data_IF_634619568547
#
_entry.id   IF_634619568547
#
_cell.length_a   1.000
_cell.length_b   1.000
_cell.length_c   1.000
_cell.angle_alpha   90.00
_cell.angle_beta   90.00
_cell.angle_gamma   90.00
#
_symmetry.space_group_name_H-M   'P 1'
#
loop_
_entity.id
_entity.type
_entity.pdbx_description
1 polymer ?
#
# COMPACT_ATOMS: atom_id res chain seq x y z
N UNK A 1 12.87 25.99 11.17
CA UNK A 1 13.30 24.93 10.64
C UNK A 1 14.85 24.78 10.03
N UNK A 2 14.82 24.10 10.65
CA UNK A 2 16.82 23.30 10.78
C UNK A 2 16.97 24.00 9.47
N UNK A 3 18.57 24.37 9.70
CA UNK A 3 19.48 24.76 8.76
C UNK A 3 19.85 23.30 7.36
N UNK A 4 19.67 21.97 7.54
CA UNK A 4 19.73 21.34 6.64
C UNK A 4 17.99 21.24 5.84
N UNK A 5 17.26 21.63 6.04
CA UNK A 5 15.56 21.92 5.54
C UNK A 5 15.71 23.04 4.45
N UNK A 6 16.39 23.78 4.41
CA UNK A 6 16.56 25.37 4.42
C UNK A 6 17.59 24.88 3.08
N UNK A 7 18.69 24.01 3.42
CA UNK A 7 19.82 23.56 1.83
C UNK A 7 18.56 22.87 1.22
N UNK A 8 18.32 21.34 1.79
CA UNK A 8 17.30 20.70 0.90
C UNK A 8 16.51 21.58 0.04
N UNK A 9 15.90 22.54 0.30
CA UNK A 9 14.80 23.64 -0.12
C UNK A 9 15.64 23.83 -1.41
N UNK A 10 16.67 24.82 -1.50
CA UNK A 10 17.61 25.39 -2.51
C UNK A 10 17.60 25.07 -3.34
N UNK A 11 18.70 23.53 -2.70
CA UNK A 11 19.29 22.65 -3.58
C UNK A 11 18.55 22.01 -4.47
N UNK A 12 17.08 21.61 -4.12
CA UNK A 12 16.05 21.01 -5.01
C UNK A 12 15.95 21.05 -6.20
N UNK A 13 16.22 21.91 -6.80
CA UNK A 13 16.34 21.87 -8.92
C UNK A 13 17.17 21.34 -9.10
N UNK A 14 18.51 21.63 -8.52
CA UNK A 14 19.42 21.25 -9.28
C UNK A 14 19.69 19.32 -8.80
N UNK A 15 19.33 18.93 -7.46
CA UNK A 15 19.01 17.60 -6.94
C UNK A 15 18.28 17.14 -8.12
N UNK A 16 17.06 17.82 -8.50
CA UNK A 16 15.83 17.23 -9.64
C UNK A 16 16.58 17.13 -11.04
N UNK A 17 17.22 17.60 -11.42
CA UNK A 17 17.82 17.80 -12.63
C UNK A 17 18.81 17.15 -12.77
N UNK A 18 20.10 16.23 -12.41
CA UNK A 18 20.41 15.14 -12.04
C UNK A 18 19.68 14.23 -11.71
N UNK A 19 19.14 14.07 -10.69
CA UNK A 19 17.92 12.72 -10.48
C UNK A 19 17.23 12.21 -12.32
N UNK A 20 16.38 13.08 -12.93
CA UNK A 20 16.30 13.41 -14.12
C UNK A 20 16.93 12.72 -14.99
N UNK A 21 18.56 13.37 -15.36
CA UNK A 21 19.10 12.74 -16.08
C UNK A 21 20.16 11.34 -16.51
N UNK A 22 19.99 10.84 -14.85
CA UNK A 22 20.28 9.78 -14.68
C UNK A 22 18.95 8.57 -14.91
N UNK A 23 17.87 9.15 -14.69
CA UNK A 23 16.67 8.36 -15.14
C UNK A 23 16.96 8.21 -16.91
N UNK A 24 16.94 9.59 -17.28
CA UNK A 24 16.94 8.91 -19.00
C UNK A 24 18.49 8.49 -19.59
N UNK A 25 19.19 8.57 -18.56
CA UNK A 25 20.11 7.48 -19.46
C UNK A 25 20.20 5.99 -18.96
N UNK A 26 19.02 5.90 -18.57
CA UNK A 26 18.64 4.35 -18.21
C UNK A 26 19.83 4.38 -16.41
N UNK A 27 20.29 5.14 -16.05
CA UNK A 27 20.78 4.91 -14.66
C UNK A 27 20.25 5.00 -13.30
N UNK A 28 18.65 4.24 -13.36
CA UNK A 28 17.87 4.50 -12.29
C UNK A 28 18.30 3.82 -11.34
N UNK A 29 19.20 3.19 -11.26
CA UNK A 29 19.51 2.29 -9.68
C UNK A 29 20.56 3.83 -9.07
N UNK A 30 21.43 4.35 -9.51
CA UNK A 30 22.13 5.44 -9.22
C UNK A 30 21.21 6.27 -9.08
N UNK A 31 20.33 7.05 -9.70
CA UNK A 31 19.23 8.02 -9.29
C UNK A 31 18.44 7.57 -8.23
N UNK A 32 18.21 6.37 -7.56
CA UNK A 32 17.58 6.00 -6.25
C UNK A 32 18.27 5.74 -5.62
N UNK A 33 19.74 5.43 -5.50
CA UNK A 33 20.48 5.79 -4.50
C UNK A 33 21.11 7.13 -4.44
N UNK A 34 21.28 8.15 -5.90
CA UNK A 34 20.89 9.79 -5.22
C UNK A 34 20.14 10.32 -4.20
N UNK A 35 18.67 9.37 -4.43
CA UNK A 35 17.57 10.31 -3.10
C UNK A 35 17.50 9.87 -2.30
N UNK A 36 17.92 8.57 -2.06
CA UNK A 36 18.25 7.94 -0.65
C UNK A 36 19.37 8.70 0.37
N UNK A 37 20.46 9.07 -0.14
CA UNK A 37 22.06 10.05 0.09
C UNK A 37 20.64 11.16 -0.03
N UNK A 38 20.09 12.00 -0.49
CA UNK A 38 19.44 13.25 -0.54
C UNK A 38 18.26 13.19 0.63
N UNK A 39 17.73 11.90 1.29
CA UNK A 39 16.82 11.66 2.04
C UNK A 39 17.67 11.58 3.64
N UNK A 40 18.62 10.43 3.72
CA UNK A 40 19.34 10.63 4.65
C UNK A 40 20.12 11.84 5.03
N UNK A 41 20.69 12.74 4.57
CA UNK A 41 21.29 14.24 4.62
C UNK A 41 20.55 15.51 4.80
N UNK A 42 19.58 15.35 4.39
CA UNK A 42 18.64 16.57 4.60
C UNK A 42 17.24 15.97 5.53
N UNK A 43 16.64 15.22 5.39
CA UNK A 43 15.77 14.55 6.07
C UNK A 43 14.18 14.84 5.38
N UNK A 44 13.29 14.72 6.45
CA UNK A 44 11.71 15.22 6.34
C UNK A 44 11.79 16.56 7.38
N UNK A 45 10.88 17.41 7.43
CA UNK A 45 9.97 18.21 8.52
C UNK A 45 9.21 17.46 9.06
N UNK A 46 8.75 17.82 10.77
CA UNK A 46 7.36 16.71 11.65
C UNK A 46 6.70 16.62 10.47
N UNK A 47 5.90 17.22 10.17
CA UNK A 47 4.91 17.75 9.19
C UNK A 47 5.56 16.33 7.57
N UNK A 48 6.38 16.43 7.47
CA UNK A 48 6.45 15.55 6.28
C UNK A 48 6.73 14.03 7.16
N UNK A 49 7.00 13.49 7.58
CA UNK A 49 7.67 12.67 8.59
C UNK A 49 5.87 12.27 8.84
N UNK A 50 4.78 12.95 9.58
CA UNK A 50 3.33 12.50 9.82
C UNK A 50 2.95 12.45 8.82
N UNK A 51 3.15 13.23 7.77
CA UNK A 51 2.50 12.91 5.91
C UNK A 51 2.84 11.38 5.65
N UNK A 52 3.79 11.05 6.09
CA UNK A 52 4.29 10.08 5.78
C UNK A 52 4.06 8.80 6.21
N UNK A 53 3.51 9.06 7.49
CA UNK A 53 3.19 7.65 8.13
C UNK A 53 1.45 7.65 7.56
N UNK A 54 0.95 8.43 7.30
CA UNK A 54 -0.05 9.10 7.14
C UNK A 54 -0.25 8.34 5.90
N UNK A 55 0.35 8.91 4.68
CA UNK A 55 0.52 8.24 3.27
C UNK A 55 0.92 6.75 3.33
N UNK A 56 1.12 5.61 4.36
CA UNK A 56 1.32 4.52 4.00
C UNK A 56 -0.06 4.13 4.93
N UNK A 57 -0.52 4.31 5.94
CA UNK A 57 -1.77 3.86 6.87
C UNK A 57 -2.82 4.03 5.67
N UNK A 58 -2.99 5.16 4.96
CA UNK A 58 -4.37 4.99 4.07
C UNK A 58 -4.07 4.64 2.92
N UNK A 59 -2.66 4.22 2.25
CA UNK A 59 -2.66 3.63 0.67
C UNK A 59 -3.17 2.27 1.82
N UNK A 60 -2.79 1.40 2.67
CA UNK A 60 -2.91 0.27 3.09
C UNK A 60 -4.42 -0.35 3.12
N UNK A 61 -5.22 1.40 4.38
CA UNK A 61 -6.24 0.81 4.09
C UNK A 61 -7.36 0.94 2.94
N UNK A 62 -6.78 1.76 2.19
CA UNK A 62 -7.83 2.00 0.63
C UNK A 62 -7.71 0.43 0.25
N UNK A 63 -6.65 0.18 0.06
CA UNK A 63 -6.49 -1.59 -0.81
C UNK A 63 -6.95 -2.53 0.44
N UNK A 64 -6.75 -2.85 1.43
CA UNK A 64 -8.17 -3.65 2.13
C UNK A 64 -9.16 -3.38 1.89
N UNK A 65 -9.73 -2.11 2.32
CA UNK A 65 -11.14 -1.64 2.08
C UNK A 65 -11.64 -1.90 0.27
N UNK A 66 -10.98 -1.79 -0.73
CA UNK A 66 -11.27 -2.15 -1.98
C UNK A 66 -11.63 -3.60 -1.80
N UNK A 67 -10.87 -4.89 -1.21
CA UNK A 67 -10.91 -5.77 -1.43
C UNK A 67 -12.00 -6.26 -0.58
N UNK A 68 -12.34 -6.09 0.92
CA UNK A 68 -13.40 -6.04 1.49
C UNK A 68 -14.75 -5.84 0.68
N UNK A 69 -14.91 -4.30 0.13
CA UNK A 69 -16.24 -4.29 -0.39
C UNK A 69 -16.54 -5.17 -1.89
N UNK A 70 -15.17 -5.78 -2.37
CA UNK A 70 -15.77 -7.12 -2.83
C UNK A 70 -15.83 -7.85 -2.59
N UNK A 71 -15.16 -9.02 -1.69
CA UNK A 71 -15.74 -9.79 -1.06
C UNK A 71 -17.03 -9.53 -0.57
N UNK A 72 -17.57 -8.61 0.47
CA UNK A 72 -18.91 -8.17 0.67
C UNK A 72 -20.22 -8.06 -0.45
N UNK A 73 -19.87 -7.71 -2.09
CA UNK A 73 -20.60 -8.27 -2.88
C UNK A 73 -20.40 -9.52 -3.70
N UNK A 74 -19.93 -10.23 -2.83
CA UNK A 74 -19.79 -11.77 -3.52
C UNK A 74 -20.60 -12.16 -2.24
N UNK A 75 -20.81 -12.29 -1.17
CA UNK A 75 -21.46 -12.64 -0.61
C UNK A 75 -22.75 -11.86 -0.61
N UNK A 76 -23.01 -10.83 -0.53
CA UNK A 76 -24.13 -10.73 -1.38
C UNK A 76 -25.11 -11.32 -2.37
N UNK A 77 -24.07 -11.51 -3.06
CA UNK A 77 -24.35 -12.37 -4.75
C UNK A 77 -24.61 -13.36 -4.02
N UNK A 78 -24.19 -14.31 -3.01
CA UNK A 78 -24.52 -15.77 -3.11
C UNK A 78 -25.52 -15.53 -2.24
N UNK A 79 -26.16 -15.00 -1.68
CA UNK A 79 -27.23 -14.93 -0.55
C UNK A 79 -28.56 -14.78 -1.53
N UNK A 80 -28.16 -13.66 -2.75
CA UNK A 80 -29.65 -13.59 -3.52
C UNK A 80 -30.16 -14.81 -4.13
N UNK A 81 -29.21 -15.37 -4.81
CA UNK A 81 -29.67 -16.90 -5.59
C UNK A 81 -30.71 -17.76 -4.85
N UNK A 82 -30.42 -17.65 -4.03
CA UNK A 82 -30.87 -18.56 -2.82
C UNK A 82 -32.56 -18.38 -2.52
N UNK A 83 -32.46 -17.20 -2.69
CA UNK A 83 -34.11 -16.06 -2.55
C UNK A 83 -34.65 -16.10 -3.48
N UNK A 84 -34.70 -16.95 -4.86
CA UNK A 84 -35.96 -16.81 -5.41
C UNK A 84 -36.46 -17.59 -5.54
N UNK A 85 -37.08 -17.74 -4.72
CA UNK A 85 -38.44 -18.87 -4.74
C UNK A 85 -39.54 -17.53 -4.80
N UNK A 86 -41.28 -17.49 -4.87
CA UNK A 86 -42.26 -16.64 -5.38
C UNK A 86 -42.49 -15.68 -4.00
N UNK A 87 -42.27 -16.02 -2.94
CA UNK A 87 -42.30 -14.94 -1.44
C UNK A 87 -41.89 -13.46 -1.66
N UNK A 88 -42.30 -12.08 -2.23
CA UNK A 88 -41.69 -11.05 -1.94
C UNK A 88 -41.28 -10.96 -0.16
N UNK A 89 -40.80 -11.45 0.43
CA UNK A 89 -40.20 -11.43 1.93
C UNK A 89 -39.10 -10.21 1.90
N UNK A 90 -39.39 -9.82 3.22
CA UNK A 90 -38.32 -9.00 3.15
C UNK A 90 -36.38 -9.27 2.97
N UNK A 91 -35.96 -8.46 2.56
CA UNK A 91 -34.61 -9.74 2.22
C UNK A 91 -34.07 -10.30 3.66
N UNK A 92 -33.12 -11.30 3.99
CA UNK A 92 -32.63 -11.98 4.51
C UNK A 92 -31.87 -10.78 5.78
N UNK A 93 -32.03 -11.13 7.37
CA UNK A 93 -31.33 -10.09 7.92
C UNK A 93 -29.67 -10.12 8.06
N UNK A 94 -29.09 -11.02 7.28
CA UNK A 94 -27.78 -11.39 6.68
C UNK A 94 -27.49 -10.48 5.12
N UNK A 95 -28.49 -10.13 4.29
CA UNK A 95 -28.45 -9.01 3.69
C UNK A 95 -28.46 -7.69 3.59
N UNK A 96 -29.19 -7.02 4.73
CA UNK A 96 -29.20 -6.03 5.04
C UNK A 96 -28.30 -5.63 6.10
N UNK A 97 -27.73 -6.38 6.79
CA UNK A 97 -26.22 -6.07 7.30
C UNK A 97 -24.98 -6.42 6.59
N UNK A 98 -24.90 -7.29 5.19
CA UNK A 98 -24.13 -7.27 4.32
C UNK A 98 -24.02 -5.68 3.41
N UNK A 99 -25.74 -5.23 3.10
CA UNK A 99 -25.12 -3.77 2.66
C UNK A 99 -25.37 -2.86 2.93
N UNK A 100 -25.77 -2.57 4.87
CA UNK A 100 -24.86 -2.06 5.56
C UNK A 100 -23.45 -1.84 5.91
N UNK A 101 -22.70 -2.66 5.86
CA UNK A 101 -21.47 -2.80 5.81
C UNK A 101 -20.77 -2.61 4.86
N UNK A 102 -20.96 -3.10 3.41
CA UNK A 102 -21.12 -2.38 2.15
C UNK A 102 -20.58 -0.70 2.04
N UNK A 103 -22.28 -0.17 2.41
CA UNK A 103 -21.92 1.32 2.28
C UNK A 103 -21.06 1.77 3.64
N UNK A 104 -20.73 1.46 4.74
CA UNK A 104 -20.07 1.89 5.80
C UNK A 104 -18.45 1.51 5.29
N UNK A 105 -18.12 0.44 4.80
CA UNK A 105 -16.68 0.46 3.47
C UNK A 105 -16.43 1.65 2.58
N UNK A 106 -17.46 1.76 2.04
CA UNK A 106 -17.58 2.81 1.00
C UNK A 106 -17.19 3.86 1.74
N UNK A 107 -17.93 4.52 2.54
CA UNK A 107 -17.73 5.74 3.10
C UNK A 107 -16.42 6.35 4.10
N UNK A 108 -15.91 5.41 4.57
CA UNK A 108 -14.40 5.28 5.24
C UNK A 108 -13.48 5.00 3.99
N UNK A 109 -13.61 4.29 2.85
CA UNK A 109 -12.91 4.69 1.87
C UNK A 109 -13.05 6.03 1.01
N UNK A 110 -13.77 6.50 1.10
CA UNK A 110 -13.87 7.75 0.71
C UNK A 110 -13.18 9.00 1.48
N UNK A 111 -13.40 8.64 3.17
CA UNK A 111 -12.21 9.52 3.91
C UNK A 111 -10.98 8.94 3.77
N UNK A 112 -10.67 8.05 3.73
CA UNK A 112 -9.12 7.50 3.43
C UNK A 112 -8.49 8.37 2.30
N UNK A 113 -8.99 8.23 1.22
CA UNK A 113 -9.02 8.45 -0.15
C UNK A 113 -8.94 10.31 0.00
N UNK A 114 -9.50 10.96 0.70
CA UNK A 114 -9.07 12.28 0.92
C UNK A 114 -8.00 12.25 1.70
N UNK A 115 -7.76 11.56 2.72
CA UNK A 115 -6.18 12.15 3.93
C UNK A 115 -5.58 11.33 3.15
N UNK A 116 -5.30 10.44 2.53
CA UNK A 116 -4.10 9.85 1.47
C UNK A 116 -3.97 10.64 0.12
N UNK A 117 -4.89 11.25 0.01
CA UNK A 117 -4.29 12.83 -0.97
C UNK A 117 -3.78 13.60 -0.43
N UNK A 118 -4.07 14.25 1.15
CA UNK A 118 -3.60 15.49 1.73
C UNK A 118 -2.22 15.05 2.06
N UNK A 119 -1.90 14.01 2.55
CA UNK A 119 -0.62 13.38 3.26
C UNK A 119 0.31 13.18 2.01
N UNK A 120 -0.26 12.92 0.75
CA UNK A 120 0.32 13.07 -0.63
C UNK A 120 1.03 13.92 -1.13
N UNK A 121 0.21 15.30 -0.53
CA UNK A 121 0.35 16.48 -1.43
C UNK A 121 1.93 16.79 -0.84
N UNK A 122 1.58 16.93 0.40
CA UNK A 122 2.70 17.63 1.96
C UNK A 122 4.16 17.00 1.53
N UNK A 123 3.98 15.44 0.97
CA UNK A 123 5.25 14.59 1.23
C UNK A 123 5.76 14.95 -0.51
N UNK A 124 4.88 15.16 -1.66
CA UNK A 124 5.07 15.32 -2.89
C UNK A 124 6.68 15.82 -3.92
N UNK A 125 7.20 16.89 -3.21
CA UNK A 125 8.36 16.66 -3.33
C UNK A 125 9.59 16.87 -2.16
N UNK A 126 9.23 15.23 -1.69
CA UNK A 126 10.51 15.21 -0.73
C UNK A 126 11.42 14.10 -2.27
N UNK A 127 12.40 13.72 -1.58
CA UNK A 127 13.56 12.80 -2.15
C UNK A 127 12.35 11.18 -2.18
N UNK A 128 12.27 10.97 -1.25
CA UNK A 128 11.57 9.63 -0.58
C UNK A 128 10.23 9.87 -1.66
N UNK A 129 9.64 10.27 -2.17
CA UNK A 129 8.33 10.36 -2.71
C UNK A 129 8.80 10.42 -3.78
N UNK A 130 9.85 10.81 -4.60
CA UNK A 130 10.17 11.08 -5.96
C UNK A 130 10.71 9.14 -6.06
N UNK A 131 11.67 8.73 -4.86
CA UNK A 131 11.92 7.49 -5.23
C UNK A 131 10.96 6.21 -5.10
N UNK A 132 10.00 6.82 -3.92
CA UNK A 132 9.01 5.86 -4.34
C UNK A 132 7.86 5.59 -5.61
N UNK A 133 7.86 6.96 -6.17
CA UNK A 133 7.18 6.54 -7.62
C UNK A 133 8.32 6.55 -8.73
N UNK A 134 9.45 5.96 -8.72
CA UNK A 134 10.38 5.85 -9.62
C UNK A 134 9.91 3.96 -9.14
N UNK A 135 10.28 3.74 -8.33
CA UNK A 135 9.94 2.29 -7.87
C UNK A 135 8.37 2.15 -8.21
N UNK A 136 7.21 2.55 -7.68
CA UNK A 136 6.16 1.90 -8.51
C UNK A 136 6.01 2.05 -10.16
N UNK A 137 6.57 2.66 -11.02
CA UNK A 137 6.45 2.54 -12.16
C UNK A 137 7.18 1.68 -13.44
N UNK A 138 8.00 0.61 -12.70
CA UNK A 138 9.09 -0.49 -12.29
C UNK A 138 7.40 -1.75 -12.40
N UNK A 139 7.78 -2.62 -13.62
CA UNK A 139 6.35 -3.45 -13.69
C UNK A 139 5.53 -4.11 -12.29
N UNK A 140 7.25 -5.00 -12.18
CA UNK A 140 6.65 -5.87 -10.73
C UNK A 140 7.65 -5.29 -9.88
N UNK A 141 7.58 -4.06 -9.33
CA UNK A 141 8.11 -3.57 -8.33
C UNK A 141 7.49 -4.76 -7.12
N UNK A 142 6.17 -4.67 -6.93
CA UNK A 142 4.82 -5.64 -6.11
C UNK A 142 5.49 -7.27 -5.93
N UNK A 143 5.79 -7.38 -7.02
CA UNK A 143 6.30 -8.99 -6.92
C UNK A 143 8.23 -8.69 -6.70
N UNK A 144 9.05 -8.02 -5.65
CA UNK A 144 10.11 -8.09 -5.52
C UNK A 144 9.98 -9.07 -4.31
N UNK A 145 11.60 -10.02 -4.22
CA UNK A 145 11.30 -11.41 -3.62
C UNK A 145 11.01 -11.05 -2.37
N UNK A 146 11.18 -10.22 -1.70
CA UNK A 146 11.46 -10.23 -0.12
C UNK A 146 9.98 -10.07 0.02
N UNK A 147 9.00 -8.93 -0.82
CA UNK A 147 7.48 -8.70 -0.88
C UNK A 147 6.71 -9.91 -0.88
N UNK A 148 7.28 -10.48 -2.26
CA UNK A 148 6.94 -12.20 -2.05
C UNK A 148 6.75 -12.99 -1.11
N UNK A 149 7.86 -12.90 -0.13
CA UNK A 149 8.44 -13.89 0.53
C UNK A 149 7.41 -13.29 2.21
N UNK A 150 7.58 -11.87 2.46
CA UNK A 150 6.56 -11.91 3.09
C UNK A 150 5.23 -12.33 3.08
N UNK A 151 4.45 -12.17 1.86
CA UNK A 151 3.47 -12.08 1.40
C UNK A 151 3.40 -13.92 1.79
N UNK A 152 4.31 -14.78 1.81
CA UNK A 152 4.20 -15.97 2.21
C UNK A 152 4.30 -16.19 3.84
N UNK A 153 5.10 -15.73 4.46
CA UNK A 153 5.40 -15.85 5.86
C UNK A 153 4.09 -15.34 6.46
N UNK A 154 3.46 -14.70 5.77
CA UNK A 154 1.71 -14.23 6.77
C UNK A 154 0.67 -15.17 6.06
N UNK A 155 1.04 -15.72 5.47
CA UNK A 155 0.27 -17.19 4.98
C UNK A 155 -0.86 -15.92 3.93
N UNK A 156 -0.48 -15.81 3.21
CA UNK A 156 -0.81 -14.60 2.21
C UNK A 156 -1.15 -15.34 0.57
N UNK A 157 -1.58 -14.74 -0.29
CA UNK A 157 -1.97 -15.77 -1.55
C UNK A 157 -0.69 -16.03 -2.03
N UNK A 158 0.74 -15.59 -1.77
CA UNK A 158 2.02 -16.15 -2.39
C UNK A 158 2.42 -17.24 -2.13
N UNK A 159 1.73 -17.57 -0.87
CA UNK A 159 1.74 -19.20 -0.40
C UNK A 159 0.89 -19.69 -1.25
N UNK A 160 0.06 -19.88 -1.62
CA UNK A 160 -0.74 -20.55 -2.62
C UNK A 160 -0.78 -20.51 -4.10
N UNK A 161 -1.54 -21.25 -4.94
CA UNK A 161 -1.58 -21.64 -5.58
C UNK A 161 -2.94 -20.65 -6.60
N UNK A 162 -3.35 -19.89 -5.98
CA UNK A 162 -4.66 -19.34 -6.56
C UNK A 162 -4.44 -18.13 -7.28
N UNK A 163 -2.85 -17.97 -7.01
CA UNK A 163 -2.53 -16.66 -8.34
C UNK A 163 -3.12 -15.53 -8.33
N UNK A 164 -3.61 -15.18 -7.06
CA UNK A 164 -4.38 -13.90 -6.85
C UNK A 164 -3.06 -12.49 -6.98
N UNK A 165 -1.73 -12.43 -6.29
CA UNK A 165 -0.74 -10.94 -6.23
C UNK A 165 -0.53 -11.32 -7.52
N UNK A 166 -0.42 -12.37 -8.77
CA UNK A 166 0.04 -12.53 -10.03
C UNK A 166 -1.04 -12.05 -10.93
N UNK A 167 -2.17 -11.90 -10.57
CA UNK A 167 -3.30 -11.53 -11.80
C UNK A 167 -3.74 -10.09 -11.70
N UNK A 168 -3.90 -9.56 -13.31
CA UNK A 168 -4.21 -8.71 -13.65
C UNK A 168 -5.72 -7.49 -13.11
N UNK A 169 -6.61 -8.52 -12.44
CA UNK A 169 -7.55 -8.11 -12.08
C UNK A 169 -8.25 -6.42 -11.38
N UNK A 170 -6.77 -6.41 -10.64
CA UNK A 170 -6.90 -5.45 -9.80
C UNK A 170 -5.85 -4.35 -10.94
N UNK A 171 -5.32 -4.60 -11.44
CA UNK A 171 -4.44 -3.88 -12.06
C UNK A 171 -4.74 -2.77 -12.91
N UNK A 172 -5.42 -1.51 -12.60
CA UNK A 172 -5.31 -0.32 -13.15
C UNK A 172 -3.24 0.26 -12.82
N UNK A 173 -2.96 0.89 -14.17
CA UNK A 173 -1.57 1.40 -13.28
C UNK A 173 -1.06 1.44 -12.36
N UNK A 174 -2.18 2.61 -11.31
CA UNK A 174 -2.15 2.90 -9.92
C UNK A 174 -2.78 1.79 -8.81
N UNK A 175 -2.70 0.45 -9.00
CA UNK A 175 -2.72 -0.42 -7.95
C UNK A 175 -2.49 -1.83 -8.36
N UNK A 176 -1.55 -2.06 -8.06
CA UNK A 176 -0.19 -3.22 -7.90
C UNK A 176 0.24 -3.20 -6.29
N UNK A 177 0.34 -4.77 -6.09
CA UNK A 177 0.13 -4.95 -4.83
C UNK A 177 0.17 -6.49 -4.23
N UNK A 178 -0.10 -6.68 -3.64
CA UNK A 178 -0.27 -7.95 -2.61
C UNK A 178 -1.61 -8.05 -2.17
N UNK A 179 -2.25 -8.92 -1.88
CA UNK A 179 -3.54 -9.47 -1.64
C UNK A 179 -3.43 -9.14 -0.11
N UNK A 180 -4.64 -8.76 0.22
CA UNK A 180 -4.83 -8.09 2.11
C UNK A 180 -5.23 -9.33 2.99
N UNK A 181 -5.45 -9.61 3.78
CA UNK A 181 -6.42 -10.38 4.48
C UNK A 181 -7.75 -10.02 3.93
N UNK A 182 -8.22 -9.15 3.50
CA UNK A 182 -9.81 -8.67 3.53
C UNK A 182 -9.87 -9.84 1.61
N UNK A 183 -9.20 -9.76 0.80
CA UNK A 183 -9.02 -11.21 0.00
C UNK A 183 -10.25 -12.09 -0.32
N UNK A 184 -11.03 -11.93 -0.87
CA UNK A 184 -12.13 -13.35 -0.69
C UNK A 184 -11.47 -14.74 -0.99
N UNK A 185 -10.35 -14.75 -1.53
CA UNK A 185 -9.31 -16.06 -1.48
C UNK A 185 -8.99 -16.00 -0.15
N UNK A 186 -8.75 -15.16 0.54
CA UNK A 186 -7.77 -15.25 1.64
C UNK A 186 -8.91 -15.13 2.81
N UNK A 187 -10.06 -15.05 2.83
CA UNK A 187 -11.37 -15.23 3.93
C UNK A 187 -11.91 -16.71 3.51
N UNK A 188 -11.68 -17.05 2.71
CA UNK A 188 -12.11 -18.67 2.36
C UNK A 188 -11.80 -19.76 2.55
N UNK A 189 -10.06 -19.75 3.11
CA UNK A 189 -8.74 -20.14 3.11
C UNK A 189 -8.92 -20.15 4.53
N UNK A 190 -9.16 -19.17 5.05
CA UNK A 190 -9.09 -19.32 6.63
C UNK A 190 -10.76 -19.31 7.04
N UNK A 191 -11.83 -19.67 6.36
CA UNK A 191 -13.24 -19.86 6.38
C UNK A 191 -14.38 -19.21 7.11
N UNK A 192 -13.39 -18.02 6.97
CA UNK A 192 -14.63 -16.75 7.47
C UNK A 192 -15.52 -16.56 6.50
N UNK A 193 -16.66 -16.71 7.10
CA UNK A 193 -17.78 -16.52 6.54
C UNK A 193 -18.67 -15.25 6.44
N UNK A 194 -17.55 -13.66 7.80
CA UNK A 194 -18.33 -12.61 7.49
C UNK A 194 -17.32 -12.02 7.06
N UNK A 195 -17.28 -11.06 6.59
CA UNK A 195 -16.20 -10.01 5.76
C UNK A 195 -15.27 -9.51 7.59
N UNK A 196 -13.80 -9.35 6.99
CA UNK A 196 -13.02 -8.64 8.26
C UNK A 196 -13.70 -7.54 8.70
N UNK A 197 -13.41 -7.04 9.48
CA UNK A 197 -13.11 -5.85 10.49
C UNK A 197 -12.07 -5.27 9.61
N UNK A 198 -12.46 -3.65 9.49
CA UNK A 198 -11.66 -2.86 9.65
C UNK A 198 -10.79 -1.94 10.62
N UNK A 199 -11.65 -2.22 11.84
CA UNK A 199 -10.95 -1.87 13.14
C UNK A 199 -9.47 -2.23 13.22
N UNK A 200 -8.18 -1.33 14.16
CA UNK A 200 -7.20 -1.10 13.62
C UNK A 200 -6.17 -1.04 12.33
N UNK A 201 -6.90 -1.14 11.40
CA UNK A 201 -5.85 -1.08 9.70
C UNK A 201 -5.93 0.48 9.66
N UNK A 202 -6.21 1.37 10.26
CA UNK A 202 -6.57 3.12 10.26
C UNK A 202 -5.38 3.46 11.50
N UNK A 203 -4.82 2.88 12.67
CA UNK A 203 -4.71 4.11 13.77
C UNK A 203 -2.56 3.59 13.78
N UNK A 204 -2.54 2.27 13.20
CA UNK A 204 -0.61 2.28 13.02
C UNK A 204 -0.19 1.66 11.94
N UNK A 205 0.99 1.88 11.28
CA UNK A 205 2.12 1.15 10.74
C UNK A 205 2.42 -0.01 11.54
N UNK A 206 2.54 -1.09 10.84
CA UNK A 206 3.37 -2.30 11.50
C UNK A 206 5.04 -1.71 11.21
N UNK A 207 4.97 -1.09 10.82
CA UNK A 207 6.70 -0.49 10.58
C UNK A 207 6.88 0.36 10.71
N UNK A 208 8.65 0.71 11.03
CA UNK A 208 8.59 2.78 11.27
C UNK A 208 9.55 2.61 9.54
N UNK A 209 8.40 3.90 9.97
CA UNK A 209 9.22 5.33 8.37
C UNK A 209 10.43 5.75 8.77
N UNK A 210 10.73 6.48 9.83
CA UNK A 210 11.54 7.04 10.70
C UNK A 210 12.56 6.08 10.69
N UNK A 211 13.59 6.55 9.67
CA UNK A 211 15.31 5.77 9.89
C UNK A 211 15.68 5.56 11.09
N UNK A 212 15.50 6.61 11.79
CA UNK A 212 16.06 6.91 13.42
C UNK A 212 15.84 5.94 14.96
N UNK A 213 14.75 5.44 14.12
CA UNK A 213 13.29 4.16 15.14
C UNK A 213 13.31 3.00 14.48
N UNK A 214 14.18 2.61 13.29
CA UNK A 214 13.81 1.78 12.47
C UNK A 214 14.68 0.25 12.43
N UNK A 215 14.01 -0.95 12.51
CA UNK A 215 14.49 -2.08 12.82
C UNK A 215 14.85 -2.47 11.40
N UNK A 216 15.09 -4.04 11.04
CA UNK A 216 15.78 -4.29 10.22
C UNK A 216 14.72 -4.93 9.31
N UNK A 217 13.51 -4.95 9.74
CA UNK A 217 11.87 -4.94 9.27
C UNK A 217 11.39 -4.02 8.11
N UNK A 218 11.85 -2.34 9.49
CA UNK A 218 11.12 -1.39 8.77
C UNK A 218 12.21 -0.96 7.73
N UNK A 219 13.55 -1.57 7.39
CA UNK A 219 14.23 -0.85 6.97
C UNK A 219 14.02 -1.82 5.49
N UNK A 220 14.13 -2.88 5.35
CA UNK A 220 13.76 -4.11 4.27
C UNK A 220 12.31 -3.61 3.27
N UNK A 221 11.13 -3.61 4.59
CA UNK A 221 10.43 -2.54 4.05
C UNK A 221 10.31 -1.25 3.20
N UNK A 222 10.92 -0.39 3.52
CA UNK A 222 11.54 1.00 2.95
C UNK A 222 11.62 0.70 1.88
N UNK A 223 12.73 -0.14 1.88
CA UNK A 223 13.70 -0.89 0.61
C UNK A 223 12.90 -1.11 -0.52
N UNK A 224 11.81 -2.13 -0.51
CA UNK A 224 11.34 -2.96 -1.04
C UNK A 224 10.02 -1.80 -1.53
N UNK A 225 9.48 -1.24 -0.36
CA UNK A 225 8.25 0.11 -1.32
C UNK A 225 9.23 0.93 -2.15
N UNK A 226 10.09 1.72 -1.24
CA UNK A 226 10.58 3.34 -1.59
C UNK A 226 12.08 3.19 -2.44
N UNK A 227 13.00 2.45 -2.51
CA UNK A 227 14.43 2.57 -2.71
C UNK A 227 14.03 1.77 -3.98
N UNK A 228 13.45 0.41 -4.23
CA UNK A 228 14.02 -0.66 -4.80
C UNK A 228 15.22 -0.82 -4.71
N UNK A 229 16.07 -1.40 -4.13
CA UNK A 229 17.71 -1.27 -3.88
C UNK A 229 18.08 -2.05 -3.13
N UNK A 230 16.99 -3.43 -2.38
CA UNK A 230 16.90 -4.73 -1.92
C UNK A 230 18.04 -5.75 -2.91
N UNK A 231 19.50 -5.85 -2.36
CA UNK A 231 19.99 -7.07 -3.41
C UNK A 231 19.52 -8.77 -2.92
N UNK A 232 19.73 -9.26 -4.08
CA UNK A 232 19.17 -10.02 -4.26
C UNK A 232 19.98 -11.14 -3.29
N UNK A 233 20.98 -10.79 -2.52
CA UNK A 233 21.64 -11.20 -1.53
C UNK A 233 21.36 -11.29 -0.12
N UNK A 234 20.28 -10.18 -0.05
CA UNK A 234 20.22 -9.60 1.49
C UNK A 234 18.49 -9.86 1.81
N UNK A 235 18.33 -11.34 0.82
CA UNK A 235 16.65 -11.33 0.93
C UNK A 235 16.93 -12.73 1.71
N UNK A 236 17.72 -13.48 2.38
CA UNK A 236 17.98 -14.14 3.64
C UNK A 236 16.89 -14.01 4.62
N UNK A 237 15.96 -15.25 5.09
CA UNK A 237 15.03 -14.55 6.36
C UNK A 237 16.05 -13.71 7.40
#
# INVERSE_FOLDING_TARGET
>A
MPLKLKIRNISRPICQLLENALEQAGKREAAQRFRQIQHERFGLSNSEWESLRSYFIYDEFIWISRQRGKSLRYMMDDIVPASEGPCRGRPPEDYEFLCANFNENREERRKAIKAFKSARERIKKSPLYRAMKSQQRCKDWHMSDWLVSRCKESGGCCARECGCCKKKAYQKKDCKGHYTPACNCCQKDKGLLLPIDLEGYREELYFNVDPADSDVFSRRMMDAYVWGLLEKNEIAP
#
